data_IF_495220170392
#
_entry.id   IF_495220170392
#
_cell.length_a   1.000
_cell.length_b   1.000
_cell.length_c   1.000
_cell.angle_alpha   90.00
_cell.angle_beta   90.00
_cell.angle_gamma   90.00
#
_symmetry.space_group_name_H-M   'P 1'
#
loop_
_entity.id
_entity.type
_entity.pdbx_description
1 polymer ?
#
# COMPACT_ATOMS: atom_id res chain seq x y z
N UNK A 1 -16.43 -26.34 -35.35
CA UNK A 1 -16.32 -27.13 -34.12
C UNK A 1 -16.67 -25.69 -33.09
N UNK A 2 -18.24 -25.80 -32.29
CA UNK A 2 -18.55 -25.01 -31.64
C UNK A 2 -17.89 -24.65 -29.96
N UNK A 3 -17.02 -23.80 -29.44
CA UNK A 3 -16.37 -24.17 -27.86
C UNK A 3 -17.59 -23.61 -26.89
N UNK A 4 -17.74 -24.57 -26.46
CA UNK A 4 -18.85 -24.80 -25.36
C UNK A 4 -18.36 -23.57 -24.06
N UNK A 5 -19.05 -22.62 -23.97
CA UNK A 5 -18.79 -22.00 -22.90
C UNK A 5 -19.51 -22.52 -21.55
N UNK A 6 -18.82 -22.91 -20.64
CA UNK A 6 -18.87 -23.29 -19.37
C UNK A 6 -19.88 -22.01 -18.23
N UNK A 7 -20.80 -22.30 -17.60
CA UNK A 7 -21.51 -21.17 -16.74
C UNK A 7 -20.64 -21.39 -15.25
N UNK A 8 -20.50 -20.48 -14.77
CA UNK A 8 -19.88 -20.65 -13.27
C UNK A 8 -21.46 -20.30 -12.54
N UNK A 9 -21.85 -21.18 -11.84
CA UNK A 9 -22.57 -20.83 -10.52
C UNK A 9 -22.15 -21.79 -9.52
N UNK A 10 -22.10 -20.51 -8.47
CA UNK A 10 -22.63 -20.64 -7.45
C UNK A 10 -22.80 -19.90 -6.28
N UNK A 11 -23.87 -20.60 -5.50
CA UNK A 11 -24.68 -20.00 -4.68
C UNK A 11 -24.34 -19.11 -3.48
N UNK A 12 -25.57 -18.27 -3.35
CA UNK A 12 -26.02 -17.44 -1.56
C UNK A 12 -25.73 -18.45 -0.81
N UNK A 13 -25.67 -17.73 0.53
CA UNK A 13 -26.20 -17.96 1.80
C UNK A 13 -26.12 -16.67 2.45
N UNK A 14 -27.25 -16.03 3.21
CA UNK A 14 -27.67 -15.24 3.66
C UNK A 14 -27.30 -15.93 4.98
N UNK A 15 -26.68 -15.35 6.33
CA UNK A 15 -26.40 -15.36 7.73
C UNK A 15 -27.37 -14.73 8.47
N UNK A 16 -28.81 -13.79 8.34
CA UNK A 16 -29.18 -13.30 9.75
C UNK A 16 -29.00 -13.73 11.21
N UNK A 17 -28.34 -12.96 12.03
CA UNK A 17 -28.72 -12.62 13.22
C UNK A 17 -27.95 -13.45 14.81
N UNK A 18 -27.52 -12.27 15.24
CA UNK A 18 -27.68 -12.66 16.55
C UNK A 18 -28.07 -11.18 17.54
N UNK A 19 -29.32 -11.40 18.12
CA UNK A 19 -29.84 -10.35 18.93
C UNK A 19 -28.98 -10.48 20.23
N UNK A 20 -28.74 -9.47 20.93
CA UNK A 20 -29.11 -9.13 22.16
C UNK A 20 -27.95 -9.76 23.45
N UNK A 21 -27.57 -8.99 24.49
CA UNK A 21 -27.02 -8.79 25.68
C UNK A 21 -26.97 -7.62 26.45
N UNK A 22 -27.93 -7.67 26.97
CA UNK A 22 -27.54 -6.31 28.40
C UNK A 22 -26.73 -6.94 29.40
N UNK A 23 -25.62 -6.08 29.97
CA UNK A 23 -25.10 -6.23 30.98
C UNK A 23 -24.46 -4.85 30.98
N UNK A 24 -24.90 -3.74 32.13
CA UNK A 24 -24.77 -3.85 33.35
C UNK A 24 -23.70 -3.06 34.14
N UNK A 25 -23.37 -2.15 34.53
CA UNK A 25 -22.73 -1.98 35.73
C UNK A 25 -21.19 -1.51 35.82
N UNK A 26 -20.15 -0.76 35.59
CA UNK A 26 -19.31 -0.52 35.75
C UNK A 26 -19.48 1.10 37.20
N UNK A 27 -19.59 0.77 38.52
CA UNK A 27 -19.15 1.67 39.25
C UNK A 27 -18.06 2.19 39.53
N UNK A 28 -17.82 3.02 38.82
CA UNK A 28 -16.12 3.96 38.91
C UNK A 28 -16.40 4.70 39.99
N UNK A 29 -15.31 4.23 41.59
CA UNK A 29 -15.54 5.46 42.28
C UNK A 29 -14.44 6.54 42.12
N UNK A 30 -14.55 7.32 41.79
CA UNK A 30 -14.22 8.78 41.66
C UNK A 30 -13.60 8.85 42.82
N UNK A 31 -12.14 8.42 43.27
CA UNK A 31 -11.21 9.22 44.22
C UNK A 31 -10.41 10.01 43.81
N UNK A 32 -11.44 11.44 43.68
CA UNK A 32 -10.42 12.69 43.31
C UNK A 32 -9.36 12.80 44.00
N UNK A 33 -7.88 12.73 43.68
CA UNK A 33 -6.97 13.15 44.70
C UNK A 33 -6.54 13.89 43.25
N UNK A 34 -6.53 15.57 43.81
CA UNK A 34 -6.18 16.85 42.74
C UNK A 34 -4.81 16.66 42.48
N UNK A 35 -3.97 16.45 43.03
CA UNK A 35 -2.31 17.12 43.32
C UNK A 35 -1.43 16.03 43.05
N UNK A 36 -1.84 14.90 41.57
CA UNK A 36 -0.65 14.21 40.62
C UNK A 36 -1.04 15.49 40.02
N UNK A 37 0.31 15.79 39.37
CA UNK A 37 0.65 16.80 37.87
C UNK A 37 0.50 15.15 36.81
N UNK A 38 -0.55 15.68 35.91
CA UNK A 38 -1.40 14.74 34.83
C UNK A 38 0.07 14.97 33.82
N UNK A 39 0.87 13.80 33.92
CA UNK A 39 2.10 13.17 32.93
C UNK A 39 1.20 12.92 31.84
N UNK A 40 1.37 14.25 30.89
CA UNK A 40 1.00 14.40 29.42
C UNK A 40 1.57 13.00 28.82
N UNK A 41 0.69 11.95 28.24
CA UNK A 41 1.74 10.82 27.72
C UNK A 41 1.98 11.69 25.91
N UNK A 42 3.22 11.96 26.32
CA UNK A 42 4.20 11.66 24.77
C UNK A 42 4.20 10.94 23.83
N UNK A 43 3.47 11.80 22.89
CA UNK A 43 2.88 10.70 21.26
C UNK A 43 3.79 9.82 21.18
N UNK A 44 3.01 8.77 21.07
CA UNK A 44 4.27 7.52 20.62
C UNK A 44 4.52 7.13 19.64
N UNK A 45 5.63 7.03 18.99
CA UNK A 45 6.49 7.40 17.61
C UNK A 45 5.74 5.93 16.80
N UNK A 46 5.71 6.12 15.52
CA UNK A 46 5.31 5.41 14.97
C UNK A 46 6.66 4.30 14.40
N UNK A 47 6.17 3.43 14.73
CA UNK A 47 7.29 2.58 14.47
C UNK A 47 7.49 2.56 12.92
N UNK A 48 6.86 2.47 11.94
CA UNK A 48 6.94 2.75 10.61
C UNK A 48 7.30 3.75 10.10
N UNK A 49 7.57 4.83 10.68
CA UNK A 49 7.86 6.30 10.11
C UNK A 49 8.78 5.89 8.74
N UNK A 50 10.09 5.54 9.50
CA UNK A 50 11.70 5.63 8.67
C UNK A 50 10.94 4.81 7.14
N UNK A 51 10.38 3.60 7.65
CA UNK A 51 10.00 2.67 6.71
C UNK A 51 9.29 3.47 5.56
N UNK A 52 8.13 3.79 5.75
CA UNK A 52 7.11 4.89 4.65
C UNK A 52 8.03 6.07 4.24
N UNK A 53 8.98 6.46 4.88
CA UNK A 53 9.66 7.65 4.65
C UNK A 53 10.89 7.03 3.47
N UNK A 54 11.53 5.51 3.34
CA UNK A 54 12.68 5.26 2.39
C UNK A 54 11.25 4.61 1.16
N UNK A 55 10.22 4.03 1.27
CA UNK A 55 9.24 4.04 0.49
C UNK A 55 8.88 5.04 -0.23
N UNK A 56 8.77 6.19 0.07
CA UNK A 56 8.27 7.30 -0.96
C UNK A 56 9.33 7.85 -1.23
N UNK A 57 10.50 7.49 -0.89
CA UNK A 57 11.60 8.36 -1.56
C UNK A 57 11.90 7.15 -3.05
N UNK A 58 11.81 5.76 -2.83
CA UNK A 58 12.07 5.05 -4.21
C UNK A 58 10.66 5.30 -4.57
N UNK A 59 10.08 5.13 -4.68
CA UNK A 59 8.60 5.43 -5.33
C UNK A 59 8.25 6.82 -5.70
N UNK A 60 8.90 8.22 -5.64
CA UNK A 60 9.37 9.10 -6.44
C UNK A 60 10.17 9.08 -7.04
N UNK A 61 11.10 8.00 -6.96
CA UNK A 61 12.33 8.16 -8.05
C UNK A 61 11.72 6.91 -9.04
N UNK A 62 11.09 6.34 -8.97
CA UNK A 62 10.31 5.62 -10.24
C UNK A 62 9.10 5.71 -11.00
N UNK A 63 8.21 7.01 -10.20
CA UNK A 63 7.97 8.38 -10.66
C UNK A 63 8.44 8.86 -11.59
N UNK A 64 9.25 9.55 -10.93
CA UNK A 64 9.83 10.49 -11.95
C UNK A 64 11.14 9.85 -12.99
N UNK A 65 11.36 8.76 -12.77
CA UNK A 65 12.14 7.24 -14.42
C UNK A 65 11.01 7.17 -15.27
N UNK A 66 9.51 7.09 -14.92
CA UNK A 66 8.57 6.66 -15.91
C UNK A 66 7.91 8.11 -16.42
N UNK A 67 8.16 9.04 -15.88
CA UNK A 67 7.82 10.41 -16.16
C UNK A 67 9.04 10.58 -17.41
N UNK A 68 10.09 10.49 -17.26
CA UNK A 68 11.22 10.64 -18.31
C UNK A 68 11.03 10.06 -19.28
N UNK A 69 10.39 8.03 -18.92
CA UNK A 69 10.04 7.60 -20.19
C UNK A 69 8.92 7.52 -20.89
N UNK A 70 8.35 9.02 -20.79
CA UNK A 70 7.02 8.69 -21.40
C UNK A 70 5.83 7.70 -21.22
N UNK A 71 6.19 6.38 -19.78
CA UNK A 71 5.24 5.43 -19.59
C UNK A 71 4.00 6.23 -18.60
N UNK A 72 3.01 6.54 -19.32
CA UNK A 72 1.88 7.29 -18.59
C UNK A 72 0.95 6.41 -17.46
N UNK A 73 0.75 5.26 -17.89
CA UNK A 73 0.23 3.99 -16.94
C UNK A 73 1.02 3.76 -15.54
N UNK A 74 2.56 3.52 -16.15
CA UNK A 74 3.30 3.09 -14.65
C UNK A 74 3.19 4.55 -13.96
N UNK A 75 3.64 6.14 -14.51
CA UNK A 75 3.06 7.19 -13.53
C UNK A 75 2.32 7.46 -13.04
N UNK A 76 1.02 7.11 -13.42
CA UNK A 76 0.09 6.84 -12.79
C UNK A 76 -0.68 6.07 -11.82
N UNK A 77 0.23 5.18 -12.29
CA UNK A 77 0.03 4.15 -10.96
C UNK A 77 1.17 4.52 -9.34
N UNK A 78 2.23 4.59 -9.50
CA UNK A 78 2.94 5.16 -8.76
C UNK A 78 2.69 6.36 -8.41
N UNK A 79 2.12 7.37 -8.69
CA UNK A 79 1.39 8.50 -8.09
C UNK A 79 0.35 8.24 -6.86
N UNK A 80 -0.39 6.69 -7.53
CA UNK A 80 -1.47 6.61 -6.86
C UNK A 80 -0.73 5.71 -5.26
N UNK A 81 0.21 5.17 -5.80
CA UNK A 81 1.18 4.25 -4.64
C UNK A 81 1.23 5.04 -3.43
N UNK A 82 2.22 6.56 -4.13
CA UNK A 82 2.75 7.46 -3.29
C UNK A 82 1.30 8.14 -2.41
N UNK A 83 0.35 8.40 -2.82
CA UNK A 83 -1.11 9.05 -2.29
C UNK A 83 -1.43 8.39 -1.44
N UNK A 84 -1.55 6.99 -1.59
CA UNK A 84 -1.84 5.87 -0.86
C UNK A 84 -1.13 5.70 0.71
N UNK A 85 0.42 6.44 0.40
CA UNK A 85 0.78 6.24 1.85
C UNK A 85 0.97 7.95 2.33
N UNK A 86 0.04 8.42 1.68
CA UNK A 86 0.18 10.15 2.09
C UNK A 86 1.43 11.27 1.78
N UNK A 87 1.98 10.50 0.77
CA UNK A 87 3.27 11.16 0.05
C UNK A 87 2.68 12.38 -0.53
N UNK A 88 4.13 13.50 -0.80
CA UNK A 88 3.39 14.17 -1.86
C UNK A 88 3.99 13.96 -3.35
N UNK A 89 3.06 14.71 -4.04
CA UNK A 89 3.09 14.58 -5.62
C UNK A 89 4.76 14.86 -6.08
N UNK A 90 5.38 14.09 -6.89
CA UNK A 90 6.35 14.08 -6.69
C UNK A 90 6.41 15.09 -8.21
N UNK A 91 7.71 16.35 -8.07
CA UNK A 91 7.75 17.45 -9.25
C UNK A 91 8.82 16.28 -10.14
N UNK A 92 8.28 16.27 -11.32
CA UNK A 92 8.88 15.86 -12.68
C UNK A 92 10.13 16.29 -12.80
N UNK A 93 10.85 15.53 -13.52
CA UNK A 93 12.33 16.21 -14.09
C UNK A 93 12.19 15.65 -15.29
N UNK A 94 13.32 17.25 -15.97
CA UNK A 94 13.69 16.92 -17.19
C UNK A 94 14.66 15.59 -17.34
N UNK A 95 14.17 15.00 -18.52
CA UNK A 95 15.53 14.18 -18.65
C UNK A 95 14.92 13.02 -19.97
N UNK A 96 15.18 12.00 -20.14
CA UNK A 96 15.13 10.85 -20.94
C UNK A 96 15.26 9.49 -20.33
N UNK A 97 14.62 8.75 -20.08
CA UNK A 97 14.70 7.62 -19.47
C UNK A 97 14.45 5.98 -20.96
N UNK A 98 15.33 4.99 -21.26
CA UNK A 98 15.38 3.75 -21.73
C UNK A 98 13.93 3.07 -21.16
N UNK A 99 13.49 2.32 -22.13
CA UNK A 99 12.22 1.13 -21.59
C UNK A 99 13.13 -0.06 -20.94
N UNK A 100 14.48 0.19 -21.00
CA UNK A 100 15.35 -0.92 -20.22
C UNK A 100 15.36 -0.26 -19.03
N UNK A 101 15.82 0.95 -19.02
CA UNK A 101 16.41 1.60 -17.90
C UNK A 101 15.05 1.53 -16.64
N UNK A 102 13.80 1.73 -17.23
CA UNK A 102 12.70 1.86 -16.57
C UNK A 102 12.45 0.51 -16.11
N UNK A 103 12.43 -0.80 -16.48
CA UNK A 103 12.33 -1.56 -16.47
C UNK A 103 12.70 -2.65 -15.32
N UNK A 104 14.11 -2.19 -15.47
CA UNK A 104 14.96 -2.75 -14.57
C UNK A 104 14.83 -1.65 -13.20
N UNK A 105 14.65 -0.58 -13.02
CA UNK A 105 14.07 -0.19 -11.98
C UNK A 105 12.73 -0.55 -11.25
N UNK A 106 11.76 -0.57 -12.39
CA UNK A 106 10.45 -1.26 -12.42
C UNK A 106 10.81 -3.23 -11.28
N UNK A 107 11.52 -3.95 -11.84
CA UNK A 107 12.26 -4.67 -11.08
C UNK A 107 12.34 -4.93 -9.71
N UNK A 108 13.19 -3.32 -9.70
CA UNK A 108 14.15 -2.96 -8.47
C UNK A 108 13.32 -2.67 -6.96
N UNK A 109 12.51 -1.94 -7.71
CA UNK A 109 10.86 -1.16 -6.87
C UNK A 109 9.63 -2.73 -5.93
N UNK A 110 9.84 -3.39 -7.26
CA UNK A 110 9.24 -4.90 -6.62
C UNK A 110 9.61 -5.20 -5.61
N UNK A 111 11.10 -5.90 -5.69
CA UNK A 111 11.95 -6.78 -5.34
C UNK A 111 11.80 -5.95 -3.75
N UNK A 112 12.24 -4.30 -3.43
CA UNK A 112 12.34 -3.31 -2.47
C UNK A 112 10.45 -3.42 -2.11
N UNK A 113 9.73 -3.13 -2.56
CA UNK A 113 8.28 -3.25 -1.54
C UNK A 113 8.18 -4.81 -1.18
N UNK A 114 8.51 -5.86 -2.04
CA UNK A 114 8.56 -7.37 -0.66
C UNK A 114 9.25 -7.28 -0.05
N UNK A 115 10.54 -6.73 0.31
CA UNK A 115 11.02 -6.95 1.46
C UNK A 115 10.90 -5.50 2.64
N UNK A 116 10.52 -4.72 2.24
CA UNK A 116 9.52 -3.65 2.80
C UNK A 116 8.21 -4.43 3.34
N UNK A 117 7.99 -5.10 2.77
CA UNK A 117 6.73 -5.41 3.72
C UNK A 117 7.33 -6.66 4.45
N UNK A 118 7.93 -7.30 4.05
CA UNK A 118 8.61 -8.25 5.27
C UNK A 118 8.93 -7.56 6.40
N UNK A 119 9.59 -6.24 6.27
CA UNK A 119 10.17 -5.87 7.65
C UNK A 119 8.94 -4.35 8.12
N UNK A 120 7.86 -4.56 7.77
CA UNK A 120 6.89 -3.28 8.75
C UNK A 120 6.78 -4.51 9.82
N UNK A 121 6.63 -3.52 10.71
CA UNK A 121 6.07 -3.98 11.98
C UNK A 121 4.42 -3.76 12.20
N UNK A 122 4.08 -2.58 11.40
CA UNK A 122 2.34 -2.73 11.45
C UNK A 122 2.20 -3.81 9.99
N UNK A 123 1.27 -4.63 10.66
CA UNK A 123 0.41 -5.59 9.55
C UNK A 123 -0.28 -5.15 8.53
N UNK A 124 -0.88 -3.80 8.65
CA UNK A 124 -1.69 -2.99 7.55
C UNK A 124 -0.91 -2.31 6.33
N UNK A 125 0.39 -2.35 7.22
CA UNK A 125 1.52 -1.53 5.93
C UNK A 125 2.14 -2.57 5.17
N UNK A 126 2.06 -3.78 5.97
CA UNK A 126 2.76 -4.71 5.14
C UNK A 126 1.60 -5.33 4.01
N UNK A 127 0.55 -5.23 4.30
CA UNK A 127 -0.53 -5.67 3.25
C UNK A 127 -0.59 -4.90 2.09
N UNK A 128 -0.70 -3.53 3.11
CA UNK A 128 -0.48 -2.69 1.96
C UNK A 128 0.86 -2.75 0.75
N UNK A 129 1.73 -2.56 1.72
CA UNK A 129 2.95 -2.61 0.82
C UNK A 129 3.34 -4.11 -0.48
N UNK A 130 2.58 -5.19 0.05
CA UNK A 130 2.47 -6.33 -0.57
C UNK A 130 1.68 -6.41 -1.55
N UNK A 131 0.59 -5.59 -1.59
CA UNK A 131 -0.26 -4.97 -2.72
C UNK A 131 0.27 -4.04 -3.23
N UNK A 132 1.01 -3.35 -3.21
CA UNK A 132 1.71 -2.79 -4.08
C UNK A 132 2.57 -3.44 -5.21
N UNK A 133 3.78 -4.06 -4.52
CA UNK A 133 4.56 -4.96 -5.11
C UNK A 133 4.12 -5.75 -6.16
N UNK A 134 2.66 -6.76 -5.85
CA UNK A 134 1.61 -7.58 -6.83
C UNK A 134 1.23 -6.41 -7.58
N UNK A 135 1.26 -5.65 -7.56
CA UNK A 135 0.37 -4.40 -8.93
C UNK A 135 1.90 -4.41 -9.71
N UNK A 136 2.94 -3.74 -9.31
CA UNK A 136 4.13 -3.88 -9.98
C UNK A 136 4.40 -4.56 -10.89
N UNK A 137 4.19 -6.02 -10.29
CA UNK A 137 4.39 -7.61 -11.04
C UNK A 137 3.46 -7.69 -11.75
N UNK A 138 2.12 -7.28 -12.04
CA UNK A 138 1.42 -7.73 -12.78
C UNK A 138 1.71 -6.57 -14.21
N UNK A 139 1.98 -5.61 -13.68
CA UNK A 139 2.49 -4.65 -14.85
C UNK A 139 3.52 -4.96 -15.82
N UNK A 140 4.87 -5.59 -15.12
CA UNK A 140 5.74 -6.22 -15.62
C UNK A 140 5.31 -7.62 -16.32
N UNK A 141 4.55 -8.29 -16.09
CA UNK A 141 4.22 -9.72 -16.77
C UNK A 141 3.23 -9.46 -17.96
N UNK A 142 2.46 -8.18 -17.73
CA UNK A 142 1.60 -7.36 -18.90
C UNK A 142 2.40 -6.86 -19.92
N UNK A 143 3.43 -6.48 -19.77
CA UNK A 143 4.68 -5.61 -20.72
C UNK A 143 5.00 -7.12 -21.53
N UNK A 144 5.72 -8.09 -20.21
CA UNK A 144 6.49 -8.64 -21.28
C UNK A 144 5.50 -10.15 -22.23
N UNK A 145 4.04 -10.06 -22.22
CA UNK A 145 3.62 -10.68 -23.13
C UNK A 145 2.64 -9.65 -24.16
N UNK A 146 3.47 -8.10 -24.24
CA UNK A 146 3.35 -7.31 -25.07
C UNK A 146 4.21 -7.28 -26.50
N UNK A 147 5.46 -7.47 -26.21
CA UNK A 147 5.86 -7.80 -27.19
C UNK A 147 6.09 -8.21 -28.79
N UNK A 148 5.78 -7.54 -29.65
CA UNK A 148 5.34 -8.37 -31.04
C UNK A 148 6.91 -8.96 -31.56
#
# INVERSE_FOLDING_TARGET
>A
MPARRRPLSRRTTLALGVAGAAGALVVAGCDDDPDAPASTPTPAEDPDGDLVDSVLEELSGAYRLTVAGGFPALTAMHAAHIAALDGPQPTPAPGHASATAVRRNEQRIQAFLVDSAVGADSGALARLLASMSAAVAQQLADRSGRQP
#
